data_IF_328031711575
#
_entry.id   IF_328031711575
#
_cell.length_a   1.000
_cell.length_b   1.000
_cell.length_c   1.000
_cell.angle_alpha   90.00
_cell.angle_beta   90.00
_cell.angle_gamma   90.00
#
_symmetry.space_group_name_H-M   'P 1'
#
loop_
_entity.id
_entity.type
_entity.pdbx_description
1 polymer ?
#
# COMPACT_ATOMS: atom_id res chain seq x y z
N UNK A 1 21.22 4.83 -2.23
CA UNK A 1 20.60 5.21 -1.00
C UNK A 1 19.42 5.96 -0.28
N UNK A 2 19.23 7.47 -0.85
CA UNK A 2 17.62 8.03 -0.34
C UNK A 2 16.51 8.05 -1.63
N UNK A 3 16.87 7.57 -3.09
CA UNK A 3 16.06 7.00 -3.98
C UNK A 3 15.50 5.91 -3.24
N UNK A 4 16.68 4.92 -3.10
CA UNK A 4 16.00 3.19 -2.81
C UNK A 4 15.02 3.24 -1.58
N UNK A 5 15.39 4.22 -0.55
CA UNK A 5 14.70 4.46 1.02
C UNK A 5 13.06 4.42 0.57
N UNK A 6 12.69 5.58 -0.31
CA UNK A 6 11.56 6.54 -1.01
C UNK A 6 10.85 5.26 -1.67
N UNK A 7 11.32 4.41 -2.57
CA UNK A 7 10.67 3.22 -3.38
C UNK A 7 10.33 2.28 -2.39
N UNK A 8 11.14 1.85 -1.43
CA UNK A 8 10.91 0.20 -0.95
C UNK A 8 9.51 0.75 0.46
N UNK A 9 9.45 2.27 0.41
CA UNK A 9 8.23 2.87 1.25
C UNK A 9 7.35 2.82 0.67
N UNK A 10 7.02 2.89 -0.82
CA UNK A 10 6.17 3.44 -1.68
C UNK A 10 5.65 1.63 -1.98
N UNK A 11 6.69 0.50 -1.92
CA UNK A 11 6.36 -0.57 -2.04
C UNK A 11 5.95 -0.85 -0.95
N UNK A 12 6.09 -0.47 -0.21
CA UNK A 12 5.37 -0.82 1.72
C UNK A 12 4.22 -0.72 1.55
N UNK A 13 3.67 0.89 1.13
CA UNK A 13 2.61 1.36 0.48
C UNK A 13 1.72 0.46 -0.05
N UNK A 14 2.73 -0.15 -0.97
CA UNK A 14 1.48 -0.63 -2.06
C UNK A 14 0.85 -2.14 -1.56
N UNK A 15 2.00 -2.74 -1.03
CA UNK A 15 1.60 -4.32 -0.36
C UNK A 15 0.29 -3.82 0.96
N UNK A 16 0.67 -2.73 1.86
CA UNK A 16 -0.60 -2.17 2.78
C UNK A 16 -2.01 -1.86 2.02
N UNK A 17 -1.98 -1.25 1.11
CA UNK A 17 -3.19 -0.82 0.11
C UNK A 17 -4.11 -2.63 -0.03
N UNK A 18 -3.13 -3.18 -0.80
CA UNK A 18 -3.78 -4.57 -1.15
C UNK A 18 -4.47 -5.18 0.19
N UNK A 19 -3.42 -5.56 1.24
CA UNK A 19 -3.77 -5.95 2.01
C UNK A 19 -4.98 -5.69 3.14
N UNK A 20 -5.21 -3.91 2.84
CA UNK A 20 -6.52 -3.36 3.65
C UNK A 20 -7.90 -3.68 2.12
N UNK A 21 -7.95 -3.62 1.09
CA UNK A 21 -8.83 -3.60 0.01
C UNK A 21 -9.19 -5.35 -0.15
N UNK A 22 -7.98 -6.03 0.25
CA UNK A 22 -8.69 -7.63 -0.17
C UNK A 22 -9.81 -7.64 1.03
N UNK A 23 -10.27 -9.02 0.90
CA UNK A 23 -10.85 -9.54 2.21
C UNK A 23 -9.83 -10.14 3.13
N UNK A 24 -10.58 -10.24 4.56
CA UNK A 24 -9.81 -11.31 5.44
C UNK A 24 -9.61 -12.28 5.13
N UNK A 25 -10.13 -13.16 4.72
CA UNK A 25 -9.54 -14.23 4.21
C UNK A 25 -8.35 -13.89 3.40
N UNK A 26 -8.63 -13.46 2.17
CA UNK A 26 -7.57 -13.22 1.08
C UNK A 26 -6.41 -12.47 1.47
N UNK A 27 -6.10 -11.72 2.67
CA UNK A 27 -5.57 -11.09 3.21
C UNK A 27 -4.39 -11.68 4.29
N UNK A 28 -5.16 -12.97 4.88
CA UNK A 28 -4.65 -13.45 5.60
C UNK A 28 -3.39 -14.88 5.19
N UNK A 29 -4.32 -15.63 3.84
CA UNK A 29 -3.42 -16.59 3.03
C UNK A 29 -2.36 -15.48 2.76
N UNK A 30 -2.20 -14.30 2.16
CA UNK A 30 -1.23 -13.80 1.27
C UNK A 30 -0.18 -13.91 2.55
N UNK A 31 -0.72 -12.95 3.70
CA UNK A 31 0.33 -13.05 4.95
C UNK A 31 1.17 -13.65 5.32
N UNK A 32 0.48 -15.55 5.25
CA UNK A 32 1.21 -17.07 5.39
C UNK A 32 2.49 -17.35 4.37
N UNK A 33 1.78 -16.83 3.31
CA UNK A 33 2.91 -17.18 2.07
C UNK A 33 3.75 -16.46 1.52
N UNK A 34 3.86 -14.90 2.04
CA UNK A 34 4.05 -13.73 1.45
C UNK A 34 5.01 -12.71 2.62
N UNK A 35 5.97 -12.97 2.87
CA UNK A 35 7.08 -12.25 3.67
C UNK A 35 7.23 -10.59 3.40
N UNK A 36 7.04 -10.33 2.34
CA UNK A 36 7.62 -9.40 1.51
C UNK A 36 7.34 -7.83 2.32
N UNK A 37 6.03 -8.07 2.91
CA UNK A 37 5.50 -6.27 3.54
C UNK A 37 6.42 -6.35 5.27
N UNK A 38 6.86 -7.56 5.92
CA UNK A 38 7.51 -7.73 6.66
C UNK A 38 9.15 -7.45 6.40
N UNK A 39 9.38 -8.02 5.30
CA UNK A 39 10.86 -7.68 4.86
C UNK A 39 11.18 -6.45 4.48
N UNK A 40 10.44 -5.59 4.03
CA UNK A 40 9.77 -4.02 3.71
C UNK A 40 9.81 -2.41 5.27
N UNK A 41 9.59 -3.49 6.22
CA UNK A 41 9.28 -3.00 6.71
C UNK A 41 11.04 -3.21 7.34
N UNK A 42 11.42 -3.89 7.36
CA UNK A 42 13.08 -4.18 7.94
C UNK A 42 14.49 -3.08 7.29
N UNK A 43 14.02 -3.43 5.99
CA UNK A 43 14.89 -2.75 4.57
C UNK A 43 14.36 -1.15 4.85
N UNK A 44 13.30 -0.65 4.76
CA UNK A 44 13.05 0.47 5.05
C UNK A 44 13.04 1.91 5.72
N UNK A 45 13.43 1.34 7.41
CA UNK A 45 13.56 1.62 8.61
C UNK A 45 12.21 2.07 8.93
N UNK A 46 11.10 1.40 8.98
CA UNK A 46 9.53 1.68 8.76
C UNK A 46 9.21 1.43 10.64
N UNK A 47 9.86 0.91 11.08
CA UNK A 47 9.60 0.51 12.73
C UNK A 47 8.49 1.28 13.29
N UNK A 48 9.48 2.84 13.19
CA UNK A 48 8.37 4.05 13.81
C UNK A 48 7.13 4.57 12.95
N UNK A 49 7.23 4.42 11.75
CA UNK A 49 6.92 5.29 10.05
C UNK A 49 5.71 4.63 9.81
N UNK A 50 5.63 2.99 10.15
CA UNK A 50 4.43 2.35 9.37
C UNK A 50 3.25 2.88 9.37
N UNK A 51 3.10 3.01 10.96
CA UNK A 51 1.54 3.40 10.83
C UNK A 51 0.99 4.09 10.73
N UNK A 52 1.87 5.62 10.05
CA UNK A 52 1.52 6.44 9.02
C UNK A 52 1.65 6.42 7.71
N UNK A 53 2.30 5.42 7.46
CA UNK A 53 2.24 4.88 5.67
C UNK A 53 0.47 4.09 6.39
N UNK A 54 0.27 3.28 6.97
CA UNK A 54 -0.90 2.66 7.02
C UNK A 54 -2.26 3.27 7.18
N UNK A 55 -2.16 4.25 7.94
CA UNK A 55 -3.26 5.05 7.47
C UNK A 55 -3.70 5.92 6.04
N UNK A 56 -2.41 6.47 5.82
CA UNK A 56 -2.90 6.75 4.16
C UNK A 56 -3.22 5.60 3.68
N UNK A 57 -2.53 4.00 3.49
CA UNK A 57 -3.33 3.47 2.82
C UNK A 57 -4.23 2.79 2.66
N UNK A 58 -4.97 3.17 4.33
CA UNK A 58 -6.68 3.02 4.68
C UNK A 58 -6.96 3.57 3.96
N UNK A 59 -6.83 4.57 3.77
CA UNK A 59 -7.51 6.12 2.94
C UNK A 59 -7.58 5.56 1.61
N UNK A 60 -6.56 5.20 0.32
CA UNK A 60 -6.42 4.77 -0.22
C UNK A 60 -7.88 2.97 -0.49
N UNK A 61 -7.57 2.37 0.04
CA UNK A 61 -8.03 1.41 0.01
C UNK A 61 -9.47 2.09 0.41
N UNK A 62 -10.31 2.78 1.40
CA UNK A 62 -11.79 2.98 1.52
C UNK A 62 -12.50 3.83 0.24
N UNK A 63 -11.37 4.46 -0.72
CA UNK A 63 -11.68 5.19 -1.92
C UNK A 63 -12.04 3.81 -3.05
N UNK A 64 -11.40 2.62 -2.96
CA UNK A 64 -11.61 2.19 -4.04
C UNK A 64 -13.17 1.24 -4.15
N UNK A 65 -14.13 1.57 -4.90
CA UNK A 65 -15.28 1.26 -5.16
C UNK A 65 -15.21 -0.16 -6.49
N UNK A 66 -16.29 -1.22 -6.00
CA UNK A 66 -16.80 -1.59 -7.12
C UNK A 66 -17.06 -1.14 -8.63
N UNK A 67 -16.70 -1.89 -9.29
CA UNK A 67 -16.89 -1.98 -11.01
C UNK A 67 -18.45 -1.53 -11.29
N UNK A 68 -18.62 -0.37 -11.69
CA UNK A 68 -19.79 0.14 -12.47
C UNK A 68 -20.14 -0.45 -13.66
N UNK A 69 -18.98 -1.48 -14.54
CA UNK A 69 -19.09 -1.79 -15.66
C UNK A 69 -19.85 -3.26 -15.52
N UNK A 70 -20.93 -3.48 -16.22
CA UNK A 70 -21.55 -5.02 -15.95
C UNK A 70 -21.38 -6.17 -16.27
N UNK A 71 -20.06 -6.32 -16.93
CA UNK A 71 -19.35 -7.19 -17.56
C UNK A 71 -18.44 -7.79 -16.38
N UNK A 72 -18.38 -7.26 -15.21
CA UNK A 72 -17.67 -7.54 -14.24
C UNK A 72 -18.27 -8.11 -12.76
N UNK A 73 -19.53 -8.29 -12.42
CA UNK A 73 -20.19 -8.56 -11.52
C UNK A 73 -19.90 -7.60 -10.25
N UNK A 74 -19.41 -6.97 -10.50
CA UNK A 74 -19.35 -5.93 -9.32
C UNK A 74 -17.96 -6.30 -8.45
N UNK A 75 -17.12 -6.75 -9.72
CA UNK A 75 -16.24 -7.35 -8.88
C UNK A 75 -14.74 -5.63 -8.95
N UNK A 76 -14.59 -5.56 -7.98
CA UNK A 76 -13.52 -4.62 -7.49
C UNK A 76 -11.89 -4.42 -8.29
N UNK A 77 -11.24 -3.56 -8.86
CA UNK A 77 -10.22 -3.49 -9.46
C UNK A 77 -9.18 -3.37 -8.54
N UNK A 78 -9.38 -3.79 -7.11
CA UNK A 78 -8.04 -3.81 -6.47
C UNK A 78 -6.86 -3.69 -6.77
N UNK A 79 -5.84 -4.18 -7.66
CA UNK A 79 -4.52 -4.24 -8.30
C UNK A 79 -4.31 -2.54 -8.87
N UNK A 80 -5.18 -2.29 -9.87
CA UNK A 80 -5.11 -1.35 -10.37
C UNK A 80 -5.40 -0.56 -9.34
N UNK A 81 -6.39 -0.01 -8.94
CA UNK A 81 -6.63 1.00 -7.81
C UNK A 81 -5.24 0.99 -6.73
N UNK A 82 -4.75 -0.03 -6.19
CA UNK A 82 -3.47 0.17 -5.38
C UNK A 82 -2.70 0.82 -6.55
N UNK A 83 -2.06 0.53 -7.68
CA UNK A 83 -1.10 1.09 -8.64
C UNK A 83 -1.46 2.21 -8.88
N UNK A 84 -2.70 2.44 -9.12
CA UNK A 84 -2.50 4.38 -9.23
C UNK A 84 -2.52 5.08 -7.89
N UNK A 85 -2.64 4.43 -6.45
CA UNK A 85 -2.46 4.97 -5.08
C UNK A 85 -0.44 5.38 -4.84
N UNK A 86 -0.17 3.99 -5.71
CA UNK A 86 1.44 3.87 -5.35
C UNK A 86 2.19 4.61 -6.51
N UNK A 87 1.43 5.11 -7.50
CA UNK A 87 2.07 6.10 -8.54
C UNK A 87 1.54 7.70 -8.53
N UNK A 88 0.30 7.84 -7.47
CA UNK A 88 -0.20 8.90 -6.79
C UNK A 88 0.73 10.01 -6.40
N UNK A 89 0.45 11.68 -6.84
CA UNK A 89 1.38 12.41 -5.94
C UNK A 89 1.00 12.47 -4.58
N UNK A 90 0.11 12.27 -4.06
CA UNK A 90 0.49 12.48 -2.78
C UNK A 90 0.80 11.55 -1.53
N UNK A 91 1.18 9.51 -2.17
CA UNK A 91 2.24 8.95 -1.57
C UNK A 91 3.61 9.52 -2.07
N UNK A 92 3.75 10.30 -3.26
CA UNK A 92 5.04 10.65 -3.30
C UNK A 92 5.49 11.76 -2.83
N UNK A 93 4.24 12.49 -2.22
CA UNK A 93 4.50 13.73 -1.44
C UNK A 93 4.84 13.38 0.14
N UNK A 94 4.00 12.60 0.44
CA UNK A 94 3.97 11.74 1.94
C UNK A 94 5.67 11.58 2.13
N UNK A 95 5.79 10.27 1.18
CA UNK A 95 7.24 9.50 1.89
C UNK A 95 8.15 10.71 1.75
N UNK A 96 8.39 11.32 0.61
CA UNK A 96 9.15 12.75 0.87
C UNK A 96 9.11 13.39 2.20
N UNK A 97 7.93 13.63 2.59
CA UNK A 97 7.58 14.31 4.10
C UNK A 97 8.58 13.47 5.04
N UNK A 98 8.70 12.37 5.30
CA UNK A 98 8.74 11.05 6.43
C UNK A 98 10.42 11.05 6.43
N UNK A 99 11.07 11.37 5.21
CA UNK A 99 12.31 11.46 4.84
C UNK A 99 12.90 12.69 5.30
N UNK A 100 12.25 13.34 5.36
CA UNK A 100 12.62 15.13 6.01
C UNK A 100 12.43 14.94 7.60
N UNK A 101 11.76 14.27 7.88
CA UNK A 101 11.59 14.52 9.50
C UNK A 101 12.43 13.91 10.43
N UNK A 102 13.83 13.16 9.79
CA UNK A 102 15.12 12.83 9.80
C UNK A 102 16.55 13.04 9.04
#
# INVERSE_FOLDING_TARGET
MRKDQQQLRKDYALCMCLRKTYSKETASKIQEEDITRGVLIDISDLYVLYLKLDSLAQEASNRITPSVISDHEGKSFVLLNCLNFYRSKELDKFVKALMSEY
#
